data_IF_341020410481
#
_entry.id   IF_341020410481
#
_cell.length_a   1.000
_cell.length_b   1.000
_cell.length_c   1.000
_cell.angle_alpha   90.00
_cell.angle_beta   90.00
_cell.angle_gamma   90.00
#
_symmetry.space_group_name_H-M   'P 1'
#
loop_
_entity.id
_entity.type
_entity.pdbx_description
1 polymer ?
#
# COMPACT_ATOMS: atom_id res chain seq x y z
N UNK A 1 -19.95 8.35 -0.22
CA UNK A 1 -18.92 9.11 1.36
C UNK A 1 -17.46 8.50 0.84
N UNK A 2 -16.55 9.07 1.41
CA UNK A 2 -15.09 8.57 0.97
C UNK A 2 -14.65 7.68 2.39
N UNK A 3 -14.07 6.32 1.77
CA UNK A 3 -13.55 5.35 2.54
C UNK A 3 -12.19 5.76 2.35
N UNK A 4 -11.32 5.72 3.75
CA UNK A 4 -10.06 5.11 3.36
C UNK A 4 -9.46 3.91 4.03
N UNK A 5 -8.40 3.87 3.95
CA UNK A 5 -7.68 2.53 3.98
C UNK A 5 -7.52 2.48 5.97
N UNK A 6 -7.90 1.66 6.06
CA UNK A 6 -7.01 1.66 7.37
C UNK A 6 -6.05 0.38 7.38
N UNK A 7 -4.97 1.42 7.55
CA UNK A 7 -3.67 0.46 7.36
C UNK A 7 -2.21 0.87 8.06
N UNK A 8 -1.85 0.55 8.50
CA UNK A 8 -0.23 0.54 8.84
C UNK A 8 0.84 -0.18 7.91
N UNK A 9 1.87 0.78 7.95
CA UNK A 9 2.95 0.98 6.76
C UNK A 9 3.57 -0.65 7.48
N UNK A 10 3.48 -1.05 6.32
CA UNK A 10 4.59 -2.56 6.12
C UNK A 10 5.58 -2.81 5.72
N UNK A 11 6.55 -4.00 6.21
CA UNK A 11 7.53 -3.83 5.70
C UNK A 11 7.63 -5.10 5.47
N UNK A 12 8.44 -5.59 3.75
CA UNK A 12 9.21 -6.79 3.66
C UNK A 12 9.85 -7.03 2.53
N UNK A 13 10.54 -8.08 2.57
CA UNK A 13 11.22 -8.29 1.78
C UNK A 13 10.87 -8.38 0.30
N UNK A 14 11.35 -7.80 -0.66
CA UNK A 14 10.77 -7.77 -2.23
C UNK A 14 11.82 -8.38 -2.78
N UNK A 15 11.26 -9.06 -4.32
CA UNK A 15 12.94 -9.67 -4.82
C UNK A 15 13.65 -8.54 -5.78
N UNK A 16 14.72 -8.90 -5.82
CA UNK A 16 15.57 -7.70 -6.49
C UNK A 16 15.11 -7.24 -8.02
N UNK A 17 14.16 -7.44 -8.78
CA UNK A 17 13.52 -6.83 -9.67
C UNK A 17 12.67 -5.78 -9.32
N UNK A 18 11.95 -6.10 -8.54
CA UNK A 18 10.99 -5.28 -8.23
C UNK A 18 12.28 -3.95 -6.75
N UNK A 19 12.49 -4.62 -6.45
CA UNK A 19 13.60 -3.34 -5.72
C UNK A 19 13.98 -2.74 -6.16
N UNK A 20 14.89 -2.88 -7.65
CA UNK A 20 15.52 -1.75 -8.68
C UNK A 20 14.38 -0.57 -8.94
N UNK A 21 13.25 -0.90 -8.60
CA UNK A 21 12.36 0.50 -9.30
C UNK A 21 12.68 1.35 -8.22
N UNK A 22 12.63 1.20 -6.99
CA UNK A 22 12.67 2.05 -6.03
C UNK A 22 11.15 2.48 -5.39
N UNK A 23 10.53 3.06 -6.41
CA UNK A 23 9.29 3.29 -5.79
C UNK A 23 8.27 3.11 -7.16
N UNK A 24 6.73 2.48 -6.83
CA UNK A 24 6.01 2.29 -7.61
C UNK A 24 4.61 1.66 -6.89
N UNK A 25 3.52 1.43 -7.60
CA UNK A 25 2.75 1.25 -6.86
C UNK A 25 1.67 -0.40 -7.39
N UNK A 26 0.95 -0.90 -6.14
CA UNK A 26 0.51 -1.86 -6.79
C UNK A 26 -1.21 -1.88 -6.03
N UNK A 27 -2.05 -2.82 -6.91
CA UNK A 27 -3.47 -3.09 -6.27
C UNK A 27 -3.02 -4.41 -5.81
N UNK A 28 -4.26 -3.79 -4.70
CA UNK A 28 -3.79 -5.32 -3.59
C UNK A 28 -5.01 -4.73 -2.27
N UNK A 29 -5.78 -5.91 -2.06
CA UNK A 29 -7.01 -5.80 -1.20
C UNK A 29 -6.49 -5.16 0.13
N UNK A 30 -6.95 -4.17 0.84
CA UNK A 30 -6.97 -3.59 2.44
C UNK A 30 -8.23 -3.48 2.91
N UNK A 31 -8.21 -3.12 4.19
CA UNK A 31 -9.55 -3.18 4.85
C UNK A 31 -9.70 -1.56 4.49
N UNK A 32 -10.67 -0.94 4.37
CA UNK A 32 -11.24 0.64 4.68
C UNK A 32 -12.69 0.77 5.45
N UNK A 33 -11.99 2.06 5.69
CA UNK A 33 -13.16 2.12 6.91
C UNK A 33 -13.68 4.05 6.17
N UNK A 34 -15.10 3.88 6.62
CA UNK A 34 -15.65 5.10 5.91
C UNK A 34 -17.22 4.67 6.57
N UNK A 35 -18.02 6.17 6.10
CA UNK A 35 -19.61 6.07 6.58
C UNK A 35 -19.67 6.27 7.25
N UNK A 36 -21.20 6.52 7.81
CA UNK A 36 -21.47 7.10 8.68
C UNK A 36 -21.62 6.51 10.38
N UNK A 37 -21.18 5.42 10.20
CA UNK A 37 -21.51 4.40 10.77
C UNK A 37 -19.50 3.92 11.26
N UNK A 38 -18.74 4.22 10.32
CA UNK A 38 -17.80 4.03 10.44
C UNK A 38 -17.23 2.07 10.19
N UNK A 39 -17.63 2.14 9.28
CA UNK A 39 -17.77 0.63 8.74
C UNK A 39 -16.58 0.26 8.40
N UNK A 40 -16.00 -0.88 8.38
CA UNK A 40 -14.84 -1.46 7.58
C UNK A 40 -15.00 -2.65 6.98
N UNK A 41 -14.60 -2.54 5.81
CA UNK A 41 -14.95 -3.42 4.75
C UNK A 41 -13.89 -3.50 4.03
N UNK A 42 -13.16 -4.88 3.19
CA UNK A 42 -12.32 -5.18 2.56
C UNK A 42 -12.44 -4.34 1.08
N UNK A 43 -11.69 -3.93 0.54
CA UNK A 43 -11.67 -3.16 -0.55
C UNK A 43 -10.33 -3.47 -1.81
N UNK A 44 -11.03 -2.97 -2.83
CA UNK A 44 -8.98 -2.88 -3.56
C UNK A 44 -8.78 -1.89 -3.30
N UNK A 45 -7.02 -1.56 -2.76
CA UNK A 45 -6.65 -0.77 -2.54
C UNK A 45 -5.16 -0.64 -3.51
N UNK A 46 -4.60 0.91 -3.59
CA UNK A 46 -3.83 1.00 -4.35
C UNK A 46 -2.79 1.37 -2.94
N UNK A 47 -1.63 0.34 -3.27
CA UNK A 47 -0.62 0.40 -2.40
C UNK A 47 0.78 1.38 -2.89
N UNK A 48 1.29 2.56 -2.44
CA UNK A 48 2.80 2.68 -2.34
C UNK A 48 3.57 2.14 -1.88
N UNK A 49 4.57 1.92 -2.41
CA UNK A 49 5.66 0.78 -1.93
C UNK A 49 7.12 1.44 -2.54
N UNK A 50 7.64 1.71 -1.34
CA UNK A 50 9.33 2.23 -1.24
C UNK A 50 10.28 1.01 -1.36
N UNK A 51 11.35 1.09 -1.63
CA UNK A 51 12.36 0.59 -1.55
C UNK A 51 13.62 1.01 -0.95
N UNK A 52 14.03 2.49 -1.00
CA UNK A 52 14.76 3.12 -0.82
C UNK A 52 14.69 3.77 0.55
N UNK A 53 14.79 2.84 1.93
CA UNK A 53 14.40 3.08 3.31
C UNK A 53 15.90 3.10 3.89
N UNK A 54 15.89 4.46 4.32
CA UNK A 54 17.14 4.68 5.84
C UNK A 54 17.11 3.22 6.62
N UNK A 55 18.05 3.35 7.31
CA UNK A 55 17.46 2.30 8.38
C UNK A 55 17.10 1.07 8.58
N UNK A 56 16.93 0.41 7.24
CA UNK A 56 15.84 -0.77 6.91
C UNK A 56 17.10 -1.79 6.39
N UNK A 57 17.15 -3.26 6.62
CA UNK A 57 18.08 -4.28 6.39
C UNK A 57 17.72 -4.00 4.12
N UNK A 58 18.76 -3.81 4.15
CA UNK A 58 19.02 -4.02 2.38
C UNK A 58 17.63 -5.21 1.82
N UNK A 59 17.19 -4.80 0.94
CA UNK A 59 15.92 -5.76 0.35
C UNK A 59 14.71 -5.33 1.44
N UNK A 60 14.24 -4.51 1.71
CA UNK A 60 13.23 -4.32 2.42
C UNK A 60 12.42 -3.24 2.11
N UNK A 61 10.93 -3.56 1.58
CA UNK A 61 10.26 -2.26 1.21
C UNK A 61 9.24 -2.23 1.98
N UNK A 62 8.55 -0.64 2.07
CA UNK A 62 7.65 -0.28 2.70
C UNK A 62 6.33 -0.18 2.36
N UNK A 63 5.32 -0.59 2.55
CA UNK A 63 3.57 -0.92 1.96
C UNK A 63 2.80 -0.06 2.31
N UNK A 64 2.47 1.14 2.14
CA UNK A 64 1.92 2.08 2.26
C UNK A 64 0.20 1.74 1.52
N UNK A 65 -1.00 1.38 2.58
CA UNK A 65 -2.20 1.56 1.48
C UNK A 65 -2.81 3.21 0.73
N UNK A 66 -3.09 3.89 0.08
CA UNK A 66 -2.83 5.21 -0.34
C UNK A 66 -4.81 5.80 -0.34
N UNK A 67 -5.28 4.59 -1.24
CA UNK A 67 -6.53 5.04 -1.36
C UNK A 67 -7.62 3.83 -1.48
N UNK A 68 -8.60 3.53 -1.29
CA UNK A 68 -9.60 2.41 -1.64
C UNK A 68 -10.32 2.30 -2.73
N UNK A 69 -9.16 2.31 -3.87
CA UNK A 69 -9.96 2.09 -5.36
C UNK A 69 -8.74 1.84 -6.27
N UNK A 70 -8.50 1.25 -7.01
CA UNK A 70 -7.38 1.23 -8.15
C UNK A 70 -7.09 2.17 -9.42
N UNK A 71 -8.18 2.93 -8.96
CA UNK A 71 -8.10 4.27 -10.39
C UNK A 71 -6.61 5.13 -10.06
N UNK A 72 -6.23 4.72 -11.06
CA UNK A 72 -4.55 5.35 -11.42
C UNK A 72 -3.63 5.02 -10.91
N UNK A 73 -3.72 3.95 -10.30
CA UNK A 73 -2.60 2.96 -9.39
C UNK A 73 -2.05 2.58 -10.68
N UNK A 74 -0.84 2.69 -10.66
CA UNK A 74 0.71 2.70 -11.60
C UNK A 74 0.91 0.90 -11.65
N UNK A 75 1.08 -0.13 -11.99
CA UNK A 75 1.56 -1.18 -11.69
C UNK A 75 2.74 -1.58 -12.58
#
# INVERSE_FOLDING_TARGET
MMMVPLGEEKFMVMNETRRKLGSFQICSVCTCCGGAKGLCLPSPCCYAINCNIPNRPFGYCSFTPKTCNCFGCHI
#
